data_IF_761523679711
#
_entry.id   IF_761523679711
#
_cell.length_a   1.000
_cell.length_b   1.000
_cell.length_c   1.000
_cell.angle_alpha   90.00
_cell.angle_beta   90.00
_cell.angle_gamma   90.00
#
_symmetry.space_group_name_H-M   'P 1'
#
loop_
_entity.id
_entity.type
_entity.pdbx_description
1 polymer ?
#
# COMPACT_ATOMS: atom_id res chain seq x y z
N UNK A 1 9.92 8.94 -35.24
CA UNK A 1 8.53 10.19 -34.55
C UNK A 1 9.11 10.25 -32.93
N UNK A 2 9.18 11.72 -32.79
CA UNK A 2 9.72 11.84 -31.49
C UNK A 2 8.22 12.05 -30.75
N UNK A 3 8.58 11.36 -29.43
CA UNK A 3 7.54 11.41 -28.14
C UNK A 3 7.51 12.70 -27.49
N UNK A 4 6.53 13.74 -27.97
CA UNK A 4 6.13 14.34 -27.26
C UNK A 4 5.95 14.77 -26.05
N UNK A 5 5.89 15.73 -24.19
CA UNK A 5 6.12 15.52 -23.23
C UNK A 5 4.14 15.27 -23.16
N UNK A 6 3.50 15.81 -24.23
CA UNK A 6 1.85 15.85 -23.98
C UNK A 6 1.13 14.58 -25.14
N UNK A 7 1.89 14.04 -25.44
CA UNK A 7 1.74 12.42 -26.28
C UNK A 7 1.21 11.65 -25.11
N UNK A 8 0.33 11.39 -25.38
CA UNK A 8 -0.73 10.48 -24.70
C UNK A 8 0.76 8.37 -24.43
N UNK A 9 0.80 8.49 -23.94
CA UNK A 9 1.26 6.82 -23.88
C UNK A 9 0.62 5.60 -24.41
N UNK A 10 0.79 5.32 -25.09
CA UNK A 10 0.29 3.47 -25.85
C UNK A 10 0.89 2.68 -26.23
N UNK A 11 0.37 1.74 -26.51
CA UNK A 11 1.65 0.19 -26.50
C UNK A 11 2.38 0.88 -28.02
N UNK A 12 1.50 1.86 -29.31
CA UNK A 12 2.51 2.27 -30.33
C UNK A 12 3.74 3.00 -30.08
N UNK A 13 3.60 3.62 -29.03
CA UNK A 13 5.07 4.46 -28.14
C UNK A 13 5.56 4.04 -27.23
N UNK A 14 5.16 3.27 -26.82
CA UNK A 14 5.74 2.50 -24.98
C UNK A 14 7.53 2.25 -25.69
N UNK A 15 7.47 1.36 -26.58
CA UNK A 15 9.10 1.13 -27.46
C UNK A 15 9.57 2.39 -26.96
N UNK A 16 9.49 3.39 -27.58
CA UNK A 16 10.15 4.88 -28.59
C UNK A 16 10.50 4.90 -26.62
N UNK A 17 9.36 5.54 -25.70
CA UNK A 17 9.79 5.50 -24.79
C UNK A 17 10.38 4.91 -23.51
N UNK A 18 10.93 3.64 -23.96
CA UNK A 18 11.51 2.74 -22.98
C UNK A 18 13.29 2.87 -23.85
N UNK A 19 13.04 3.11 -24.94
CA UNK A 19 14.53 3.45 -25.67
C UNK A 19 14.99 5.00 -25.12
N UNK A 20 13.78 5.61 -24.89
CA UNK A 20 14.61 7.05 -24.56
C UNK A 20 15.00 7.04 -23.24
N UNK A 21 14.11 6.24 -21.89
CA UNK A 21 14.49 5.75 -20.76
C UNK A 21 15.92 5.20 -20.45
N UNK A 22 16.06 4.04 -21.23
CA UNK A 22 17.23 3.45 -21.53
C UNK A 22 18.87 4.43 -21.90
N UNK A 23 18.61 5.53 -22.54
CA UNK A 23 19.54 6.02 -22.97
C UNK A 23 19.69 7.09 -22.03
N UNK A 24 18.65 7.46 -21.05
CA UNK A 24 18.62 9.12 -20.63
C UNK A 24 18.91 8.19 -18.90
N UNK A 25 18.81 7.04 -18.81
CA UNK A 25 18.93 6.40 -17.27
C UNK A 25 19.75 6.89 -16.29
N UNK A 26 20.97 7.08 -16.49
CA UNK A 26 22.18 8.04 -15.85
C UNK A 26 21.41 9.09 -15.19
N UNK A 27 21.00 9.66 -16.31
CA UNK A 27 20.48 11.26 -15.67
C UNK A 27 19.56 10.97 -15.09
N UNK A 28 18.34 10.31 -15.15
CA UNK A 28 17.02 9.30 -14.72
C UNK A 28 17.89 9.41 -12.52
N UNK A 29 18.98 8.21 -13.07
CA UNK A 29 19.53 8.28 -11.77
C UNK A 29 20.43 8.88 -11.08
N UNK A 30 20.79 9.95 -11.71
CA UNK A 30 21.11 11.10 -10.97
C UNK A 30 20.52 11.70 -10.23
N UNK A 31 19.50 12.47 -11.56
CA UNK A 31 18.20 12.84 -10.37
C UNK A 31 17.52 12.43 -9.23
N UNK A 32 17.32 11.38 -9.12
CA UNK A 32 16.70 10.63 -8.12
C UNK A 32 17.65 10.45 -6.72
N UNK A 33 19.05 10.68 -6.88
CA UNK A 33 19.85 10.52 -5.91
C UNK A 33 19.95 11.37 -4.58
N UNK A 34 19.39 12.67 -5.01
CA UNK A 34 19.44 13.34 -3.18
C UNK A 34 18.31 12.66 -2.52
N UNK A 35 16.88 12.02 -3.36
CA UNK A 35 15.70 11.60 -2.72
C UNK A 35 16.50 10.35 -2.13
N UNK A 36 16.65 9.33 -2.67
CA UNK A 36 17.42 7.89 -2.44
C UNK A 36 18.60 8.12 -1.28
N UNK A 37 19.28 9.16 -0.95
CA UNK A 37 20.11 9.47 0.12
C UNK A 37 19.12 10.09 1.11
N UNK A 38 17.92 10.57 1.49
CA UNK A 38 17.47 11.39 2.07
C UNK A 38 16.67 10.56 2.95
N UNK A 39 15.86 9.24 1.81
CA UNK A 39 15.03 8.03 1.50
C UNK A 39 15.89 7.22 2.71
N UNK A 40 17.35 7.03 2.65
CA UNK A 40 18.18 6.24 3.40
C UNK A 40 18.95 6.43 4.75
N UNK A 41 18.65 7.69 4.85
CA UNK A 41 19.04 8.56 6.04
C UNK A 41 17.88 7.94 6.90
N UNK A 42 16.54 8.21 6.56
CA UNK A 42 15.06 8.08 7.08
C UNK A 42 15.08 6.78 7.76
N UNK A 43 15.40 5.63 6.80
CA UNK A 43 15.55 4.45 7.12
C UNK A 43 16.91 3.56 7.97
N UNK A 44 17.44 4.05 7.78
CA UNK A 44 18.59 4.09 8.76
C UNK A 44 17.98 3.86 10.45
N UNK A 45 17.18 5.44 10.44
CA UNK A 45 17.38 5.64 11.88
C UNK A 45 15.93 5.31 12.15
N UNK A 46 14.95 4.50 11.45
CA UNK A 46 13.85 3.44 11.52
C UNK A 46 13.91 2.42 11.80
N UNK A 47 15.72 1.58 10.86
CA UNK A 47 15.38 0.57 11.09
C UNK A 47 17.01 0.06 12.18
N UNK A 48 17.03 0.88 12.71
CA UNK A 48 18.66 0.94 13.65
C UNK A 48 18.26 -0.33 14.66
N UNK A 49 19.47 -0.97 15.10
CA UNK A 49 19.23 -2.30 15.74
C UNK A 49 18.33 -3.55 15.36
N UNK A 50 16.97 -3.39 14.39
CA UNK A 50 16.39 -4.26 13.66
C UNK A 50 16.97 -5.26 12.50
N UNK A 51 17.54 -6.33 13.51
CA UNK A 51 17.45 -7.43 12.66
C UNK A 51 16.27 -7.98 11.73
N UNK A 52 15.22 -7.45 11.41
CA UNK A 52 13.71 -8.10 10.98
C UNK A 52 12.65 -7.00 11.31
N UNK A 53 11.91 -6.40 9.79
CA UNK A 53 10.71 -5.30 9.94
C UNK A 53 9.61 -5.94 9.30
N UNK A 54 8.51 -5.77 9.76
CA UNK A 54 7.62 -5.87 8.98
C UNK A 54 7.14 -4.57 8.29
N UNK A 55 7.01 -4.22 7.07
CA UNK A 55 6.28 -3.40 5.92
C UNK A 55 4.76 -3.25 6.07
N UNK A 56 4.20 -2.98 7.08
CA UNK A 56 2.46 -3.39 6.72
C UNK A 56 1.98 -2.11 5.49
N UNK A 57 1.37 -2.51 4.69
CA UNK A 57 0.45 -2.29 3.68
C UNK A 57 -0.77 -2.99 3.09
N UNK A 58 -1.38 -2.07 2.59
CA UNK A 58 -3.39 -2.04 2.23
C UNK A 58 -2.56 -3.15 0.85
N UNK A 59 -1.72 -2.88 0.43
CA UNK A 59 -1.09 -2.70 -1.60
C UNK A 59 -1.31 -4.29 -2.02
N UNK A 60 -1.89 -3.98 -2.80
CA UNK A 60 -2.47 -5.27 -3.75
C UNK A 60 -1.89 -6.14 -4.70
N UNK A 61 -0.80 -5.72 -5.02
CA UNK A 61 0.45 -6.12 -5.48
C UNK A 61 1.97 -6.55 -4.61
N UNK A 62 1.87 -5.73 -3.25
CA UNK A 62 3.22 -6.14 -2.54
C UNK A 62 4.44 -5.58 -2.42
N UNK A 63 4.22 -4.54 -3.60
CA UNK A 63 5.03 -3.77 -4.82
C UNK A 63 6.15 -2.83 -3.48
N UNK A 64 5.01 -2.04 -2.95
CA UNK A 64 5.69 -1.13 -2.10
C UNK A 64 6.48 -1.93 -0.66
N UNK A 65 6.47 -2.75 -0.26
CA UNK A 65 7.05 -3.60 0.72
C UNK A 65 8.40 -4.25 -0.19
N UNK A 66 8.08 -5.08 -1.49
CA UNK A 66 9.11 -5.44 -2.13
C UNK A 66 10.19 -4.29 -2.82
N UNK A 67 9.73 -3.70 -2.98
CA UNK A 67 10.78 -2.35 -3.67
C UNK A 67 11.58 -1.80 -2.16
N UNK A 68 10.87 -1.78 -1.04
CA UNK A 68 11.49 -1.19 0.35
C UNK A 68 12.58 -2.21 0.88
N UNK A 69 11.84 -3.68 0.65
CA UNK A 69 13.09 -4.39 1.12
C UNK A 69 14.25 -4.82 0.35
N UNK A 70 14.31 -4.28 -1.09
CA UNK A 70 15.71 -4.62 -2.38
C UNK A 70 15.79 -2.97 -2.24
N UNK A 71 15.41 -2.10 -1.68
CA UNK A 71 16.65 -0.75 -1.55
C UNK A 71 17.09 -1.17 -0.21
N UNK A 72 16.41 -0.99 1.50
CA UNK A 72 16.56 -1.71 2.28
C UNK A 72 18.81 -2.40 1.91
N UNK A 73 18.24 -3.52 1.41
CA UNK A 73 19.61 -3.58 1.11
C UNK A 73 20.46 -4.14 0.25
N UNK A 74 19.86 -3.16 -1.12
CA UNK A 74 21.24 -2.93 -2.70
C UNK A 74 21.37 -1.55 -2.37
N UNK A 75 20.48 -0.70 -1.71
CA UNK A 75 20.82 1.30 -1.77
C UNK A 75 21.45 1.41 -0.89
N UNK A 76 20.78 0.90 0.41
CA UNK A 76 21.56 1.69 1.76
C UNK A 76 22.04 0.71 2.39
N UNK A 77 22.67 -0.34 2.28
CA UNK A 77 23.41 -1.96 2.76
C UNK A 77 22.55 -2.22 4.37
N UNK A 78 21.26 -2.01 4.24
CA UNK A 78 21.24 -2.35 6.00
C UNK A 78 20.73 -3.65 6.07
N UNK A 79 21.30 -4.13 7.04
CA UNK A 79 21.46 -5.53 7.94
C UNK A 79 19.95 -5.78 8.21
N UNK A 80 19.13 -5.77 7.73
CA UNK A 80 17.73 -5.72 8.44
C UNK A 80 16.74 -6.55 6.78
N UNK A 81 16.10 -7.97 7.25
CA UNK A 81 15.08 -8.62 6.69
C UNK A 81 13.94 -7.91 6.97
N UNK A 82 13.35 -7.45 5.67
CA UNK A 82 11.80 -6.43 5.26
C UNK A 82 11.09 -7.73 4.74
N UNK A 83 9.89 -8.09 5.71
CA UNK A 83 8.92 -9.13 5.54
C UNK A 83 7.42 -7.91 4.76
N UNK A 84 6.66 -7.88 3.63
CA UNK A 84 5.50 -7.45 3.41
C UNK A 84 4.50 -8.30 4.31
N UNK A 85 3.47 -7.35 5.23
CA UNK A 85 2.26 -7.36 5.51
C UNK A 85 1.02 -6.87 4.87
N UNK A 86 0.49 -7.36 3.90
CA UNK A 86 -0.20 -6.73 3.02
C UNK A 86 -2.12 -7.39 3.39
N UNK A 87 -2.50 -6.68 3.18
CA UNK A 87 -4.13 -7.05 3.25
C UNK A 87 -4.34 -7.61 2.68
N UNK A 88 -4.40 -8.06 1.64
CA UNK A 88 -4.43 -8.73 0.27
C UNK A 88 -3.82 -8.42 -1.08
N UNK A 89 -4.07 -9.68 -1.82
CA UNK A 89 -3.20 -9.66 -2.90
C UNK A 89 -4.04 -9.60 -4.15
N UNK A 90 -4.09 -8.59 -4.84
CA UNK A 90 -5.39 -9.21 -5.70
C UNK A 90 -4.49 -8.91 -7.26
N UNK A 91 -4.56 -9.71 -7.94
CA UNK A 91 -4.44 -9.99 -9.57
C UNK A 91 -5.74 -10.50 -10.25
N UNK A 92 -6.76 -11.24 -9.99
CA UNK A 92 -7.92 -11.94 -10.32
C UNK A 92 -7.86 -11.19 -11.47
N UNK A 93 -8.20 -9.63 -11.56
CA UNK A 93 -8.92 -8.77 -12.52
C UNK A 93 -8.00 -8.08 -12.98
N UNK A 94 -6.75 -8.44 -13.25
CA UNK A 94 -5.14 -7.98 -13.96
C UNK A 94 -5.04 -8.86 -15.21
N UNK A 95 -4.84 -8.44 -16.41
CA UNK A 95 -4.02 -9.05 -17.72
C UNK A 95 -2.60 -9.79 -17.60
N UNK A 96 -2.32 -9.00 -16.15
CA UNK A 96 -0.71 -9.36 -15.87
C UNK A 96 -0.82 -10.52 -15.03
N UNK A 97 0.42 -11.56 -15.20
CA UNK A 97 1.15 -12.62 -13.94
C UNK A 97 0.71 -11.64 -12.56
N UNK A 98 0.51 -12.74 -11.33
CA UNK A 98 0.42 -12.41 -10.32
C UNK A 98 1.99 -12.73 -9.49
N UNK A 99 2.83 -11.06 -9.72
CA UNK A 99 4.14 -10.86 -9.12
C UNK A 99 3.87 -11.54 -7.06
N UNK A 100 3.25 -11.35 -6.96
CA UNK A 100 3.20 -11.72 -5.47
C UNK A 100 3.13 -13.25 -4.79
N UNK A 101 2.85 -14.21 -6.05
CA UNK A 101 2.51 -15.53 -5.40
C UNK A 101 4.06 -16.36 -4.98
N UNK A 102 5.03 -16.04 -5.89
CA UNK A 102 6.23 -16.42 -5.52
C UNK A 102 6.74 -15.57 -4.30
N UNK A 103 6.12 -14.58 -3.70
CA UNK A 103 7.01 -13.92 -2.81
C UNK A 103 5.90 -14.45 -1.63
N UNK A 104 4.52 -14.99 -1.65
CA UNK A 104 4.05 -15.29 -0.52
C UNK A 104 4.82 -16.76 -0.58
N UNK A 105 4.92 -17.58 -1.12
CA UNK A 105 5.10 -18.77 -1.03
C UNK A 105 7.33 -18.47 -0.52
N UNK A 106 7.63 -17.81 -0.25
CA UNK A 106 9.12 -17.80 0.34
C UNK A 106 9.07 -17.32 1.53
N UNK A 107 7.69 -16.33 1.95
CA UNK A 107 7.80 -15.76 2.93
C UNK A 107 7.87 -14.37 2.93
N UNK A 108 8.47 -13.93 2.06
CA UNK A 108 8.76 -12.45 2.01
C UNK A 108 7.75 -11.64 2.15
N UNK A 109 6.68 -11.93 1.78
CA UNK A 109 5.10 -11.07 1.67
C UNK A 109 4.07 -12.17 2.18
N UNK A 110 3.54 -11.78 3.24
CA UNK A 110 2.21 -12.33 3.61
C UNK A 110 1.05 -11.62 3.27
N UNK A 111 -0.21 -11.88 2.72
CA UNK A 111 -1.35 -11.85 3.18
C UNK A 111 -2.00 -11.91 3.97
N UNK A 112 -3.43 -10.86 4.72
CA UNK A 112 -4.01 -11.54 5.71
C UNK A 112 -5.46 -12.08 5.10
N UNK A 113 -6.01 -11.37 4.36
CA UNK A 113 -7.45 -11.42 3.69
C UNK A 113 -7.17 -12.46 2.76
N UNK A 114 -6.89 -12.50 1.46
CA UNK A 114 -6.97 -12.95 0.47
C UNK A 114 -5.75 -13.03 -0.14
N UNK A 115 -5.44 -14.02 -1.04
CA UNK A 115 -4.62 -14.48 -2.04
C UNK A 115 -5.17 -15.43 -3.13
N UNK A 116 -4.33 -15.74 -4.32
CA UNK A 116 -4.26 -16.69 -5.03
C UNK A 116 -4.61 -18.06 -4.74
N UNK A 117 -3.78 -18.47 -3.27
CA UNK A 117 -3.67 -19.74 -3.08
C UNK A 117 -4.47 -19.89 -1.22
N UNK A 118 -4.64 -18.20 -1.00
CA UNK A 118 -5.79 -18.27 0.38
C UNK A 118 -6.79 -17.36 -0.18
N UNK A 119 -8.07 -17.70 1.24
CA UNK A 119 -9.16 -17.37 0.74
C UNK A 119 -9.64 -16.84 -0.81
N UNK A 120 -9.02 -17.55 -1.61
CA UNK A 120 -9.50 -17.79 -3.19
C UNK A 120 -10.69 -17.06 -3.25
N UNK A 121 -11.51 -17.59 -3.09
CA UNK A 121 -12.99 -16.68 -3.54
C UNK A 121 -13.20 -15.59 -3.37
N UNK A 122 -12.97 -14.86 -2.48
CA UNK A 122 -12.69 -13.40 -1.74
C UNK A 122 -11.68 -12.77 -2.62
N UNK A 123 -10.91 -13.35 -2.94
CA UNK A 123 -9.85 -12.88 -3.95
C UNK A 123 -10.21 -12.59 -5.26
N UNK A 124 -11.07 -13.71 -6.05
CA UNK A 124 -11.61 -13.36 -7.16
C UNK A 124 -13.10 -12.54 -7.32
N UNK A 125 -13.64 -12.40 -6.00
CA UNK A 125 -14.93 -11.35 -5.54
C UNK A 125 -14.34 -10.36 -5.21
N UNK A 126 -12.69 -9.72 -5.08
CA UNK A 126 -12.54 -8.65 -5.04
C UNK A 126 -12.09 -7.63 -6.45
N UNK A 127 -13.17 -6.58 -6.37
CA UNK A 127 -12.26 -6.54 -8.26
C UNK A 127 -12.06 -4.97 -7.54
N UNK A 128 -10.63 -4.24 -8.12
CA UNK A 128 -10.61 -3.15 -8.45
C UNK A 128 -10.54 -2.55 -9.15
N UNK A 129 -11.64 -2.58 -10.17
CA UNK A 129 -11.98 -1.99 -11.29
C UNK A 129 -13.60 -1.70 -11.26
N UNK A 130 -13.84 -2.04 -9.99
CA UNK A 130 -15.12 -1.96 -9.34
C UNK A 130 -15.30 -1.05 -8.03
N UNK A 131 -13.83 -0.34 -7.39
CA UNK A 131 -13.36 0.39 -6.98
C UNK A 131 -13.56 -0.34 -5.47
N UNK A 132 -12.93 -1.79 -5.47
CA UNK A 132 -13.38 -2.21 -4.12
C UNK A 132 -12.27 -1.80 -3.21
N UNK A 133 -11.10 -1.84 -3.98
CA UNK A 133 -10.21 -1.26 -2.92
C UNK A 133 -10.30 0.00 -2.22
N UNK A 134 -10.68 0.99 -2.91
CA UNK A 134 -10.57 2.38 -2.40
C UNK A 134 -11.88 2.35 -0.96
N UNK A 135 -12.44 1.36 -0.64
CA UNK A 135 -12.89 1.33 0.74
C UNK A 135 -11.94 0.65 1.58
N UNK A 136 -11.15 0.02 1.43
CA UNK A 136 -10.08 -0.29 2.32
C UNK A 136 -8.72 0.63 2.11
N UNK A 137 -8.40 1.71 1.03
CA UNK A 137 -7.69 2.23 0.97
C UNK A 137 -8.23 3.81 1.91
N UNK A 138 -9.68 4.15 1.83
CA UNK A 138 -10.34 5.11 3.10
C UNK A 138 -10.02 4.38 4.36
N UNK A 139 -10.47 3.65 4.78
CA UNK A 139 -10.38 2.85 5.93
C UNK A 139 -9.10 3.06 6.30
N UNK A 140 -8.10 2.76 5.61
CA UNK A 140 -6.44 2.61 6.17
C UNK A 140 -5.83 3.43 6.04
N UNK A 141 -6.12 4.37 5.37
CA UNK A 141 -4.77 5.58 4.93
C UNK A 141 -4.89 6.40 5.88
N UNK A 142 -3.52 7.31 5.54
CA UNK A 142 -3.58 8.33 6.52
C UNK A 142 -4.35 9.53 6.29
N UNK A 143 -4.12 10.45 7.81
CA UNK A 143 -5.26 12.03 7.60
C UNK A 143 -4.15 12.66 6.96
N UNK A 144 -2.96 12.58 7.00
CA UNK A 144 -2.16 13.34 6.49
C UNK A 144 -2.26 12.81 4.74
N UNK A 145 -1.60 13.70 3.54
CA UNK A 145 -1.95 13.06 2.15
C UNK A 145 -0.18 12.30 2.29
N UNK A 146 -0.69 11.59 1.08
CA UNK A 146 -0.01 10.71 0.67
C UNK A 146 2.00 11.15 0.71
N UNK A 147 2.72 9.93 0.75
CA UNK A 147 4.30 10.53 0.49
C UNK A 147 4.54 10.75 -0.49
N UNK A 148 4.69 12.01 -0.95
CA UNK A 148 5.65 12.40 -2.50
C UNK A 148 6.56 12.11 -2.81
N UNK A 149 7.61 11.80 -1.48
CA UNK A 149 8.90 11.99 -1.50
C UNK A 149 10.10 12.29 -0.15
N UNK A 150 11.03 12.36 -0.17
CA UNK A 150 12.12 12.69 0.45
C UNK A 150 13.07 13.75 0.23
N UNK A 151 12.75 15.02 0.44
CA UNK A 151 14.17 15.69 0.76
C UNK A 151 15.41 15.82 1.83
N UNK A 152 16.29 15.94 1.81
CA UNK A 152 17.66 16.67 2.43
C UNK A 152 16.98 17.20 3.52
N UNK A 153 17.44 16.98 4.59
CA UNK A 153 16.79 17.88 5.98
C UNK A 153 17.92 18.18 6.71
N UNK A 154 18.21 19.67 7.31
CA UNK A 154 19.48 20.01 7.48
C UNK A 154 20.04 19.58 9.27
N UNK A 155 18.78 19.14 9.88
CA UNK A 155 19.00 18.30 10.95
C UNK A 155 19.34 16.68 11.22
N UNK A 156 17.94 16.38 10.39
CA UNK A 156 18.25 14.80 10.42
C UNK A 156 18.48 14.07 9.22
N UNK A 157 19.05 14.94 8.16
CA UNK A 157 19.45 14.26 7.31
C UNK A 157 18.15 14.07 5.86
N UNK A 158 17.08 14.37 6.29
CA UNK A 158 15.70 14.35 5.37
C UNK A 158 14.68 14.87 5.76
N UNK A 159 13.65 14.88 5.44
CA UNK A 159 12.46 15.57 5.43
C UNK A 159 11.41 14.37 4.43
N UNK A 160 10.33 14.97 5.10
CA UNK A 160 9.25 14.34 4.44
C UNK A 160 8.31 15.12 3.59
N UNK A 161 8.09 14.60 2.10
CA UNK A 161 7.11 15.56 1.15
C UNK A 161 5.76 14.67 1.31
N UNK A 162 5.07 15.32 2.03
CA UNK A 162 3.64 14.51 1.77
C UNK A 162 2.39 15.30 1.23
N UNK A 163 1.86 14.92 0.62
CA UNK A 163 0.78 15.52 -0.03
C UNK A 163 -0.31 16.02 0.73
N UNK A 164 -1.21 17.11 0.01
CA UNK A 164 -2.56 17.28 1.08
C UNK A 164 -3.90 16.16 0.85
N UNK A 165 -4.70 15.85 1.76
CA UNK A 165 -5.46 14.71 1.96
C UNK A 165 -6.63 15.81 2.64
N UNK A 166 -7.82 15.78 1.40
CA UNK A 166 -9.12 16.77 1.45
C UNK A 166 -10.00 15.85 2.42
N UNK A 167 -9.97 15.02 2.93
CA UNK A 167 -10.93 14.12 3.78
C UNK A 167 -10.42 13.77 5.28
N UNK A 168 -8.80 14.15 5.23
CA UNK A 168 -8.03 13.99 6.69
C UNK A 168 -9.69 13.90 8.17
N UNK A 169 -10.42 14.49 7.91
CA UNK A 169 -11.46 14.82 9.15
C UNK A 169 -12.55 13.26 9.37
N UNK A 170 -12.67 12.83 7.93
CA UNK A 170 -13.45 11.90 7.55
C UNK A 170 -12.17 10.38 8.52
N UNK A 171 -11.37 10.64 7.49
CA UNK A 171 -9.95 9.58 7.88
C UNK A 171 -10.12 9.75 9.65
N UNK A 172 -10.11 10.67 10.29
CA UNK A 172 -9.73 10.83 11.80
C UNK A 172 -10.84 10.26 12.18
N UNK A 173 -11.89 10.51 11.88
CA UNK A 173 -13.52 9.72 12.77
C UNK A 173 -13.18 7.91 12.38
N UNK A 174 -12.78 7.55 11.33
CA UNK A 174 -12.56 6.52 10.83
C UNK A 174 -11.57 5.84 11.55
N UNK A 175 -10.31 6.19 12.02
CA UNK A 175 -9.29 6.40 13.19
C UNK A 175 -9.66 5.32 14.50
N UNK A 176 -10.54 6.65 14.87
CA UNK A 176 -11.00 6.82 16.35
C UNK A 176 -11.95 5.48 16.17
N UNK A 177 -12.89 5.30 15.47
CA UNK A 177 -13.73 4.16 15.83
C UNK A 177 -12.78 2.75 15.36
N UNK A 178 -11.67 2.85 14.70
CA UNK A 178 -11.20 1.54 14.84
C UNK A 178 -10.14 1.57 15.69
N UNK A 179 -9.04 1.97 16.58
CA UNK A 179 -8.64 2.53 17.82
C UNK A 179 -10.02 1.99 19.14
N UNK A 180 -10.66 2.40 19.01
CA UNK A 180 -11.92 1.78 19.96
C UNK A 180 -12.19 0.76 20.02
N UNK A 181 -12.26 0.07 18.45
CA UNK A 181 -12.65 -1.35 18.14
C UNK A 181 -11.41 -2.24 18.77
N UNK A 182 -10.03 -1.99 18.34
CA UNK A 182 -8.85 -2.42 18.79
C UNK A 182 -8.82 -2.78 20.23
N UNK A 183 -9.25 -1.29 21.19
CA UNK A 183 -9.27 -1.38 22.93
C UNK A 183 -10.24 -2.39 23.29
N UNK A 184 -11.39 -2.29 22.42
CA UNK A 184 -12.13 -2.98 23.40
C UNK A 184 -11.85 -4.57 22.86
N UNK A 185 -11.05 -4.90 21.92
CA UNK A 185 -10.91 -6.19 21.59
C UNK A 185 -9.85 -6.91 22.39
N UNK A 186 -8.71 -5.67 22.66
CA UNK A 186 -7.71 -6.36 23.62
C UNK A 186 -8.57 -5.99 25.06
N UNK A 187 -8.88 -5.95 25.19
CA UNK A 187 -9.97 -5.52 26.77
C UNK A 187 -10.67 -6.93 26.91
N UNK A 188 -11.63 -7.37 25.85
CA UNK A 188 -11.95 -8.97 25.66
C UNK A 188 -11.07 -9.93 25.91
N UNK A 189 -10.05 -10.09 25.56
CA UNK A 189 -8.60 -10.93 24.85
C UNK A 189 -8.12 -11.13 26.63
N UNK A 190 -7.99 -9.79 26.91
CA UNK A 190 -7.36 -10.02 28.60
C UNK A 190 -8.35 -10.38 29.47
N UNK A 191 -9.82 -10.29 29.26
CA UNK A 191 -10.94 -10.64 30.26
C UNK A 191 -11.17 -12.29 30.48
N UNK A 192 -11.00 -12.66 28.94
CA UNK A 192 -11.31 -13.89 28.57
C UNK A 192 -9.42 -14.71 29.20
N UNK A 193 -8.84 -13.95 29.23
CA UNK A 193 -7.74 -14.34 29.64
C UNK A 193 -7.15 -15.77 28.41
N UNK A 194 -7.71 -15.59 27.32
CA UNK A 194 -7.04 -16.26 25.69
C UNK A 194 -6.88 -14.94 24.44
N UNK A 195 -5.82 -15.71 23.90
CA UNK A 195 -5.70 -14.73 22.49
C UNK A 195 -6.88 -14.65 21.48
N UNK A 196 -7.05 -13.83 21.25
CA UNK A 196 -8.23 -13.81 20.30
C UNK A 196 -7.52 -13.19 18.82
N UNK A 197 -8.16 -13.92 17.61
CA UNK A 197 -7.59 -14.17 16.23
C UNK A 197 -9.22 -14.17 15.46
N UNK A 198 -8.85 -13.14 14.41
CA UNK A 198 -9.84 -12.91 13.51
C UNK A 198 -9.31 -13.44 12.13
N UNK A 199 -10.16 -14.26 11.70
CA UNK A 199 -9.63 -14.92 10.54
C UNK A 199 -9.50 -13.54 9.50
N UNK A 200 -8.53 -13.59 8.43
CA UNK A 200 -9.12 -12.76 7.06
C UNK A 200 -9.96 -12.68 6.57
N UNK A 201 -10.57 -13.88 6.49
CA UNK A 201 -12.24 -14.17 5.76
C UNK A 201 -13.59 -13.25 6.87
N UNK A 202 -13.03 -13.45 8.01
CA UNK A 202 -14.13 -12.67 9.28
C UNK A 202 -13.79 -11.09 8.94
N UNK A 203 -12.51 -10.85 8.70
CA UNK A 203 -12.55 -9.68 8.50
C UNK A 203 -12.46 -8.78 7.68
N UNK A 204 -12.94 -9.40 6.52
CA UNK A 204 -13.33 -9.36 5.33
C UNK A 204 -14.87 -9.19 4.92
N UNK A 205 -15.93 -10.06 6.04
CA UNK A 205 -17.13 -10.12 6.67
C UNK A 205 -18.05 -8.61 5.97
N UNK A 206 -17.54 -7.83 6.97
CA UNK A 206 -18.46 -6.34 6.63
C UNK A 206 -18.76 -5.95 5.23
N UNK A 207 -17.11 -5.85 4.26
CA UNK A 207 -17.41 -5.69 2.87
C UNK A 207 -18.25 -6.77 2.31
N UNK A 208 -17.95 -7.84 2.44
CA UNK A 208 -19.11 -8.48 1.49
C UNK A 208 -20.87 -8.15 2.19
N UNK A 209 -20.83 -7.59 3.05
CA UNK A 209 -22.79 -6.81 3.20
C UNK A 209 -22.40 -5.99 2.53
N UNK A 210 -21.40 -5.04 2.49
CA UNK A 210 -21.32 -3.46 1.44
C UNK A 210 -21.54 -3.62 0.20
N UNK A 211 -20.95 -4.85 -0.15
CA UNK A 211 -20.87 -5.41 -1.75
C UNK A 211 -22.72 -6.14 -2.33
N UNK A 212 -22.92 -6.74 -1.25
CA UNK A 212 -24.22 -7.09 -1.38
C UNK A 212 -25.72 -6.44 -1.63
N UNK A 213 -25.13 -5.82 -0.69
CA UNK A 213 -26.74 -4.66 -0.16
C UNK A 213 -26.20 -3.25 -1.19
N UNK A 214 -26.64 -2.97 -1.93
CA UNK A 214 -26.24 -1.82 -3.21
C UNK A 214 -27.34 -0.62 -2.42
N UNK A 215 -27.87 -0.89 -1.67
CA UNK A 215 -28.82 0.59 -1.13
C UNK A 215 -28.49 0.70 0.23
N UNK A 216 -27.30 0.14 0.78
CA UNK A 216 -27.37 0.25 2.51
C UNK A 216 -26.99 1.63 2.82
N UNK A 217 -27.44 2.30 3.62
CA UNK A 217 -27.44 3.62 3.71
C UNK A 217 -25.80 4.07 4.02
N UNK A 218 -25.18 3.32 4.65
CA UNK A 218 -23.45 3.43 4.99
C UNK A 218 -22.70 3.10 3.73
N UNK A 219 -23.50 2.63 2.57
CA UNK A 219 -22.20 2.37 1.51
C UNK A 219 -22.87 3.85 0.97
N UNK A 220 -23.88 4.47 0.71
CA UNK A 220 -23.97 5.13 -0.30
C UNK A 220 -22.88 6.69 0.63
N UNK A 221 -23.03 6.53 1.37
CA UNK A 221 -22.03 7.45 2.60
C UNK A 221 -20.54 7.32 2.22
N UNK A 222 -20.12 5.82 2.36
CA UNK A 222 -18.93 5.63 1.60
C UNK A 222 -18.72 5.93 0.07
N UNK A 223 -19.66 6.32 -0.65
CA UNK A 223 -19.37 6.57 -2.01
C UNK A 223 -19.54 7.76 -2.20
N UNK A 224 -20.39 8.23 -1.21
CA UNK A 224 -20.09 10.07 -1.25
C UNK A 224 -19.08 10.49 -0.75
N UNK A 225 -18.30 9.78 0.23
CA UNK A 225 -16.63 10.16 0.48
C UNK A 225 -15.73 9.90 -0.54
N UNK A 226 -16.09 8.50 -2.01
CA UNK A 226 -15.09 8.26 -3.22
C UNK A 226 -15.53 9.10 -4.17
N UNK A 227 -16.41 10.08 -4.12
CA UNK A 227 -16.95 10.85 -5.17
C UNK A 227 -16.03 11.80 -5.16
N UNK A 228 -15.70 12.10 -3.57
CA UNK A 228 -15.08 13.94 -3.45
C UNK A 228 -13.63 13.63 -4.57
N UNK A 229 -13.34 14.93 -5.40
CA UNK A 229 -12.10 14.82 -5.90
C UNK A 229 -10.94 15.00 -4.94
N UNK A 230 -10.07 13.80 -4.93
CA UNK A 230 -8.67 13.74 -4.40
C UNK A 230 -8.65 12.12 -3.86
N UNK A 231 -9.28 11.62 -4.08
CA UNK A 231 -9.31 10.27 -3.54
C UNK A 231 -9.03 9.68 -4.88
N UNK A 232 -7.67 9.33 -5.40
CA UNK A 232 -7.54 8.88 -6.64
C UNK A 232 -5.81 8.43 -6.81
#
# INVERSE_FOLDING_TARGET
MGVFPQTPLTHKNAGAVQDYLQRAWGQVLKSYQPQVRAAGAYYRQLLAGCSHAGAVDIGWAGSGAVSLAAAAKHLWGLECRVTGLVAGTNSAHSPERDAAEPLLLTGDLVSYLFSQSHNRDLWKLHNPRQGHNLFWELLLGGEEGGLRGFSPGEETGWHLELGENSHSGAVGEIHRGLLDFAQDFTDLEKRLGLPLAISGRDAYAPMLEVLARRNAPYRRQWEALLDEPGIG
#
